data_IF_872900981184
#
_entry.id   IF_872900981184
#
_cell.length_a   1.000
_cell.length_b   1.000
_cell.length_c   1.000
_cell.angle_alpha   90.00
_cell.angle_beta   90.00
_cell.angle_gamma   90.00
#
_symmetry.space_group_name_H-M   'P 1'
#
loop_
_entity.id
_entity.type
_entity.pdbx_description
1 polymer ?
#
# COMPACT_ATOMS: atom_id res chain seq x y z
N UNK A 1 -11.91 -19.91 11.51
CA UNK A 1 -11.02 -18.91 11.93
C UNK A 1 -10.51 -19.47 12.79
N UNK A 2 -9.27 -18.71 13.23
CA UNK A 2 -8.27 -19.45 14.38
C UNK A 2 -8.58 -18.65 15.65
N UNK A 3 -8.41 -19.60 16.33
CA UNK A 3 -8.78 -19.45 17.74
C UNK A 3 -7.35 -18.56 18.28
N UNK A 4 -8.08 -17.42 19.41
CA UNK A 4 -7.15 -15.99 19.00
C UNK A 4 -8.09 -15.09 20.31
N UNK A 5 -7.15 -14.63 21.19
CA UNK A 5 -7.16 -13.58 22.50
C UNK A 5 -6.62 -12.49 22.33
N UNK A 6 -7.12 -11.27 22.64
CA UNK A 6 -7.49 -9.89 22.59
C UNK A 6 -7.70 -9.32 23.58
N UNK A 7 -6.88 -8.54 24.28
CA UNK A 7 -7.00 -8.22 25.51
C UNK A 7 -6.58 -6.56 25.43
N UNK A 8 -7.36 -5.28 25.74
CA UNK A 8 -7.62 -3.81 25.52
C UNK A 8 -7.38 -3.61 27.60
N UNK A 9 -7.06 -2.73 27.58
CA UNK A 9 -6.58 -1.68 28.66
C UNK A 9 -7.72 -0.50 28.58
N UNK A 10 -8.91 -0.28 29.38
CA UNK A 10 -10.03 0.56 29.34
C UNK A 10 -8.97 2.02 30.33
N UNK A 11 -9.87 3.05 30.02
CA UNK A 11 -9.09 4.10 30.92
C UNK A 11 -9.65 3.98 32.59
N UNK A 12 -10.28 3.45 32.80
CA UNK A 12 -10.51 2.90 34.20
C UNK A 12 -9.97 2.09 34.94
N UNK A 13 -9.21 1.07 33.73
CA UNK A 13 -7.92 -0.29 34.47
C UNK A 13 -8.93 -1.15 34.21
N UNK A 14 -9.89 -1.00 34.12
CA UNK A 14 -10.85 -2.69 33.45
C UNK A 14 -10.10 -3.26 32.13
N UNK A 15 -9.92 -4.53 31.80
CA UNK A 15 -9.55 -4.91 31.32
C UNK A 15 -10.95 -5.81 30.18
N UNK A 16 -10.96 -5.39 29.19
CA UNK A 16 -12.06 -5.92 28.23
C UNK A 16 -11.19 -6.90 27.67
N UNK A 17 -11.79 -8.35 26.91
CA UNK A 17 -11.08 -9.58 26.57
C UNK A 17 -12.21 -9.81 25.54
N UNK A 18 -11.63 -9.74 24.22
CA UNK A 18 -12.15 -10.74 23.17
C UNK A 18 -11.50 -12.21 23.20
N UNK A 19 -12.58 -13.48 22.75
CA UNK A 19 -12.02 -14.78 22.72
C UNK A 19 -12.32 -15.21 21.62
N UNK A 20 -11.85 -15.85 20.19
CA UNK A 20 -12.61 -17.12 19.71
C UNK A 20 -11.75 -18.48 19.94
N UNK A 21 -12.78 -19.15 20.24
CA UNK A 21 -12.31 -20.55 20.97
C UNK A 21 -12.16 -21.59 19.87
N UNK A 22 -12.02 -22.63 20.27
CA UNK A 22 -11.06 -23.79 19.11
C UNK A 22 -12.87 -24.19 17.89
N UNK A 23 -13.66 -24.10 18.88
CA UNK A 23 -15.22 -24.32 18.47
C UNK A 23 -15.85 -23.00 17.82
N UNK A 24 -14.91 -21.83 17.45
CA UNK A 24 -15.03 -20.50 16.75
C UNK A 24 -15.69 -19.79 17.62
N UNK A 25 -16.12 -20.03 18.94
CA UNK A 25 -17.21 -19.10 19.58
C UNK A 25 -16.73 -17.47 20.12
N UNK A 26 -17.18 -16.96 19.39
CA UNK A 26 -17.02 -15.63 19.84
C UNK A 26 -17.64 -15.23 21.27
N UNK A 27 -16.20 -14.78 21.94
CA UNK A 27 -16.65 -14.31 23.79
C UNK A 27 -15.85 -13.19 24.03
N UNK A 28 -17.07 -12.09 24.42
CA UNK A 28 -16.56 -10.67 24.64
C UNK A 28 -16.37 -10.93 26.48
N UNK A 29 -15.47 -10.42 27.05
CA UNK A 29 -15.31 -10.11 28.59
C UNK A 29 -15.28 -8.66 28.78
N UNK A 30 -15.52 -8.39 30.27
CA UNK A 30 -14.93 -6.89 30.33
C UNK A 30 -15.11 -7.20 32.09
N UNK A 31 -13.57 -7.06 32.87
CA UNK A 31 -13.10 -7.54 33.99
C UNK A 31 -13.24 -8.89 33.81
N UNK A 32 -14.04 -9.34 34.75
CA UNK A 32 -14.26 -11.12 35.00
C UNK A 32 -15.48 -11.17 34.56
N UNK A 33 -16.17 -10.56 33.80
CA UNK A 33 -17.65 -10.77 33.67
C UNK A 33 -17.95 -11.02 31.97
N UNK A 34 -18.45 -12.06 31.76
CA UNK A 34 -18.90 -12.22 30.33
C UNK A 34 -20.32 -11.53 30.24
N UNK A 35 -19.64 -10.33 29.12
CA UNK A 35 -20.62 -9.76 28.57
C UNK A 35 -21.05 -9.67 27.09
N UNK A 36 -20.78 -11.27 26.51
CA UNK A 36 -21.37 -11.56 25.44
C UNK A 36 -21.08 -12.90 24.90
N UNK A 37 -21.32 -14.13 24.06
CA UNK A 37 -21.14 -14.83 23.26
C UNK A 37 -21.67 -15.28 22.12
N UNK A 38 -21.38 -15.79 21.23
CA UNK A 38 -21.89 -15.93 19.85
C UNK A 38 -21.06 -16.93 19.54
N UNK A 39 -21.61 -17.53 18.09
CA UNK A 39 -21.12 -18.04 17.20
C UNK A 39 -20.50 -17.08 16.07
N UNK A 40 -19.78 -17.55 15.26
CA UNK A 40 -18.91 -16.66 14.15
C UNK A 40 -19.87 -15.62 13.40
N UNK A 41 -19.88 -14.37 13.91
CA UNK A 41 -20.59 -13.17 12.79
C UNK A 41 -22.06 -13.77 12.80
N UNK A 42 -22.44 -14.40 14.18
CA UNK A 42 -23.80 -14.46 14.78
C UNK A 42 -24.01 -13.21 15.21
N UNK A 43 -23.45 -12.14 15.10
CA UNK A 43 -24.02 -10.83 15.69
C UNK A 43 -23.05 -9.70 14.63
N UNK A 44 -24.02 -9.37 13.90
CA UNK A 44 -23.78 -8.18 12.43
C UNK A 44 -23.61 -7.58 12.85
N UNK A 45 -23.95 -6.73 14.20
CA UNK A 45 -23.80 -5.15 14.89
C UNK A 45 -22.52 -5.26 15.73
N UNK A 46 -22.01 -6.38 15.51
CA UNK A 46 -20.66 -6.82 16.97
C UNK A 46 -21.37 -7.06 18.22
N UNK A 47 -20.72 -6.89 19.10
CA UNK A 47 -20.58 -7.62 20.99
C UNK A 47 -20.80 -5.98 21.15
N UNK A 48 -21.86 -5.24 21.51
CA UNK A 48 -22.28 -4.19 22.40
C UNK A 48 -22.58 -4.21 23.80
N UNK A 49 -21.76 -3.57 24.55
CA UNK A 49 -22.07 -3.95 25.97
C UNK A 49 -21.79 -2.89 27.15
N UNK A 50 -23.01 -1.89 27.45
CA UNK A 50 -22.60 -1.01 28.22
C UNK A 50 -21.85 -0.95 29.42
N UNK A 51 -20.77 -0.13 29.87
CA UNK A 51 -19.85 -0.63 31.17
C UNK A 51 -20.94 0.14 32.30
N UNK A 52 -20.85 -0.27 33.73
CA UNK A 52 -21.56 0.24 34.54
C UNK A 52 -21.18 1.97 34.69
N UNK A 53 -21.88 2.16 35.05
CA UNK A 53 -21.59 3.90 35.25
C UNK A 53 -20.59 3.90 36.20
N UNK A 54 -19.41 4.99 36.31
CA UNK A 54 -18.23 5.02 37.31
C UNK A 54 -18.95 5.66 38.80
N UNK A 55 -18.37 5.65 39.77
CA UNK A 55 -18.62 5.48 41.20
C UNK A 55 -18.56 6.95 41.35
N UNK A 56 -18.40 8.07 40.44
CA UNK A 56 -18.32 9.07 40.60
C UNK A 56 -19.53 9.80 40.07
N UNK A 57 -20.60 9.13 39.30
CA UNK A 57 -21.94 9.55 39.01
C UNK A 57 -22.20 10.39 37.27
N UNK A 58 -21.42 8.92 37.17
CA UNK A 58 -21.07 9.63 35.23
C UNK A 58 -22.00 8.49 34.70
N UNK A 59 -22.62 9.10 33.24
CA UNK A 59 -23.15 8.39 32.11
C UNK A 59 -22.05 6.87 31.93
N UNK A 60 -22.64 5.93 31.81
CA UNK A 60 -22.02 4.52 31.46
C UNK A 60 -21.03 4.19 30.30
N UNK A 61 -20.16 4.54 29.75
CA UNK A 61 -19.39 4.51 28.56
C UNK A 61 -19.79 3.39 27.78
N UNK A 62 -20.37 2.85 26.29
CA UNK A 62 -20.14 2.26 25.84
C UNK A 62 -18.86 1.33 25.11
N UNK A 63 -19.21 0.15 25.52
CA UNK A 63 -17.96 -0.48 24.78
C UNK A 63 -18.93 -1.53 24.03
N UNK A 64 -18.38 -1.30 22.48
CA UNK A 64 -18.45 -2.06 21.37
C UNK A 64 -16.88 -3.11 20.85
N UNK A 65 -17.69 -4.35 20.45
CA UNK A 65 -16.19 -5.12 20.27
C UNK A 65 -17.11 -5.86 18.58
N UNK A 66 -16.14 -5.55 17.78
CA UNK A 66 -16.81 -6.07 16.34
C UNK A 66 -15.52 -6.73 15.98
N UNK A 67 -15.52 -7.96 14.91
CA UNK A 67 -14.63 -8.72 14.25
C UNK A 67 -14.73 -7.54 12.63
N UNK A 68 -13.46 -7.27 12.66
CA UNK A 68 -13.23 -6.35 11.18
C UNK A 68 -13.20 -7.94 10.61
N UNK A 69 -13.68 -8.01 9.06
CA UNK A 69 -13.43 -8.75 8.17
C UNK A 69 -12.21 -8.41 7.17
N UNK A 70 -11.81 -7.28 7.17
CA UNK A 70 -10.96 -6.78 6.28
C UNK A 70 -9.77 -6.79 7.06
N UNK A 71 -9.13 -6.16 8.24
CA UNK A 71 -8.55 -6.84 8.90
C UNK A 71 -8.12 -7.79 9.90
N UNK A 72 -9.34 -8.79 10.14
CA UNK A 72 -9.15 -10.00 10.26
C UNK A 72 -8.64 -10.15 11.87
N UNK A 73 -9.45 -8.98 12.42
CA UNK A 73 -8.62 -8.52 13.58
C UNK A 73 -10.05 -7.94 14.86
N UNK A 74 -10.21 -8.33 15.78
CA UNK A 74 -11.17 -7.37 17.00
C UNK A 74 -11.14 -6.23 16.62
N UNK A 75 -11.82 -5.08 16.87
CA UNK A 75 -11.87 -3.66 17.04
C UNK A 75 -12.44 -3.22 17.91
N UNK A 76 -12.11 -3.43 19.17
CA UNK A 76 -12.99 -2.52 20.37
C UNK A 76 -12.86 -1.09 19.83
N UNK A 77 -14.57 -0.06 20.54
CA UNK A 77 -14.48 1.08 20.14
C UNK A 77 -15.00 1.27 21.97
N UNK A 78 -14.54 2.38 22.20
CA UNK A 78 -15.48 3.07 23.53
C UNK A 78 -15.96 4.62 23.21
N UNK A 79 -17.12 4.55 23.26
CA UNK A 79 -17.94 5.82 23.13
C UNK A 79 -17.83 6.09 21.57
N UNK A 80 -17.45 5.26 20.82
CA UNK A 80 -16.90 5.86 19.42
C UNK A 80 -15.57 6.11 19.04
N UNK A 81 -15.17 5.66 20.06
CA UNK A 81 -13.53 5.70 20.04
C UNK A 81 -12.30 5.10 19.89
N UNK A 82 -12.01 4.45 18.83
CA UNK A 82 -11.00 3.23 18.53
C UNK A 82 -9.94 2.76 19.45
N UNK A 83 -10.01 1.83 20.18
CA UNK A 83 -9.05 1.66 21.24
C UNK A 83 -7.99 0.38 20.45
N UNK A 84 -6.87 0.83 21.03
CA UNK A 84 -5.74 -0.46 20.83
C UNK A 84 -5.36 -1.22 21.75
N UNK A 85 -5.64 -2.54 21.37
CA UNK A 85 -5.11 -3.68 22.18
C UNK A 85 -3.51 -3.57 22.99
N UNK A 86 -3.95 -3.95 24.03
CA UNK A 86 -2.06 -3.83 25.13
C UNK A 86 -1.66 -4.84 24.59
N UNK A 87 -2.13 -6.12 24.01
CA UNK A 87 -1.01 -7.31 23.98
C UNK A 87 -1.76 -7.89 22.93
N UNK A 88 -1.00 -7.83 21.55
CA UNK A 88 -1.48 -9.17 20.39
C UNK A 88 -1.12 -10.69 20.92
N UNK A 89 -1.68 -11.38 21.62
CA UNK A 89 -1.30 -12.65 21.74
C UNK A 89 -1.52 -13.39 20.99
N UNK A 90 -0.57 -13.85 19.69
CA UNK A 90 -0.41 -15.09 19.62
C UNK A 90 -1.94 -15.18 17.94
N UNK A 91 -1.46 -14.64 17.32
CA UNK A 91 -2.55 -14.93 16.08
C UNK A 91 -1.61 -16.22 16.12
N UNK A 92 -2.04 -17.48 15.65
CA UNK A 92 -1.91 -18.69 15.52
C UNK A 92 -1.18 -18.62 14.11
N UNK A 93 0.20 -18.78 13.91
CA UNK A 93 1.02 -18.90 12.88
C UNK A 93 0.88 -20.21 11.78
N UNK A 94 -0.42 -20.01 11.38
CA UNK A 94 -0.73 -20.95 9.99
C UNK A 94 -1.37 -20.29 9.25
N UNK A 95 -0.79 -19.56 7.55
CA UNK A 95 -0.97 -20.04 6.60
C UNK A 95 0.06 -18.81 5.67
N UNK A 96 1.24 -19.83 5.07
CA UNK A 96 1.71 -19.11 4.22
C UNK A 96 1.38 -18.50 3.07
N UNK A 97 2.30 -17.63 2.02
CA UNK A 97 1.98 -17.05 0.68
C UNK A 97 1.26 -15.78 0.65
N UNK A 98 1.64 -14.69 0.68
CA UNK A 98 1.07 -13.51 0.23
C UNK A 98 0.58 -12.23 1.11
N UNK A 99 0.28 -12.25 2.72
CA UNK A 99 0.32 -11.39 2.99
C UNK A 99 1.49 -10.24 3.85
N UNK A 100 2.01 -9.41 2.41
CA UNK A 100 3.34 -8.55 2.57
C UNK A 100 2.23 -7.97 3.89
N UNK A 101 3.52 -8.22 4.98
CA UNK A 101 3.40 -7.77 6.47
C UNK A 101 3.22 -6.50 5.89
N UNK A 102 2.40 -5.45 6.33
CA UNK A 102 2.56 -4.04 6.95
C UNK A 102 3.09 -4.33 8.16
N UNK A 103 4.23 -4.01 8.37
CA UNK A 103 5.24 -3.67 9.24
C UNK A 103 4.76 -2.59 9.47
N UNK A 104 4.18 -2.26 10.43
CA UNK A 104 4.15 -0.53 10.87
C UNK A 104 5.51 -0.14 10.77
N UNK A 105 6.29 -0.05 9.64
CA UNK A 105 7.63 0.93 9.36
C UNK A 105 7.11 2.10 9.63
N UNK A 106 7.78 2.61 10.63
CA UNK A 106 7.66 4.22 10.75
C UNK A 106 7.05 5.22 9.63
N UNK A 107 5.57 5.69 9.98
CA UNK A 107 5.03 6.32 8.64
C UNK A 107 5.78 7.16 8.04
N UNK A 108 7.09 7.93 8.61
CA UNK A 108 7.98 9.13 7.99
C UNK A 108 9.05 8.29 7.02
N UNK A 109 9.46 6.88 7.26
CA UNK A 109 10.14 6.03 6.24
C UNK A 109 9.42 5.85 4.71
N UNK A 110 8.64 5.20 4.79
CA UNK A 110 7.23 5.04 3.78
C UNK A 110 7.08 6.01 2.68
N UNK A 111 6.89 7.66 3.08
CA UNK A 111 7.13 8.29 2.54
C UNK A 111 8.40 8.89 1.92
N UNK A 112 9.15 8.84 2.32
CA UNK A 112 10.89 8.70 1.95
C UNK A 112 11.29 8.35 0.84
N UNK A 113 10.88 7.20 0.61
CA UNK A 113 11.40 5.84 -0.49
C UNK A 113 10.36 6.15 -1.12
N UNK A 114 9.42 6.22 -1.24
CA UNK A 114 8.04 6.51 -2.61
C UNK A 114 8.78 7.83 -3.02
N UNK A 115 9.07 9.12 -2.18
CA UNK A 115 9.03 10.31 -2.44
C UNK A 115 10.84 10.50 -3.09
N UNK A 116 11.80 9.50 -3.02
CA UNK A 116 13.07 9.44 -3.82
C UNK A 116 13.82 8.42 -4.18
N UNK A 117 13.29 7.21 -3.42
CA UNK A 117 13.65 5.93 -4.43
C UNK A 117 12.90 5.52 -5.67
N UNK A 118 11.62 6.12 -5.85
CA UNK A 118 10.75 5.63 -7.26
C UNK A 118 11.29 6.70 -8.28
N UNK A 119 11.64 8.06 -8.08
CA UNK A 119 12.74 8.86 -9.00
C UNK A 119 14.15 8.34 -8.87
N UNK A 120 14.55 8.01 -8.19
CA UNK A 120 16.03 7.77 -8.50
C UNK A 120 16.27 7.04 -9.17
N UNK A 121 15.33 5.26 -8.79
CA UNK A 121 15.33 4.38 -9.51
C UNK A 121 14.86 4.03 -10.84
N UNK A 122 14.03 4.96 -11.51
CA UNK A 122 13.88 5.31 -13.23
C UNK A 122 14.87 5.88 -13.70
N UNK A 123 15.27 6.86 -12.55
CA UNK A 123 16.69 7.43 -13.39
C UNK A 123 17.70 6.64 -13.57
N UNK A 124 18.55 6.05 -12.45
CA UNK A 124 19.35 4.97 -12.55
C UNK A 124 19.11 3.85 -13.83
N UNK A 125 18.08 2.85 -13.70
CA UNK A 125 16.60 3.35 -14.43
C UNK A 125 17.34 3.34 -16.13
N UNK A 126 17.06 4.66 -16.53
CA UNK A 126 17.10 4.80 -17.62
C UNK A 126 18.93 5.38 -17.90
N UNK A 127 19.57 5.93 -16.89
CA UNK A 127 20.82 5.77 -16.79
C UNK A 127 21.57 5.16 -17.39
N UNK A 128 21.24 3.59 -17.18
CA UNK A 128 21.62 2.37 -17.98
C UNK A 128 21.41 1.81 -18.95
N UNK A 129 20.23 2.27 -19.33
CA UNK A 129 19.74 2.08 -20.72
C UNK A 129 20.49 2.85 -21.77
N UNK A 130 20.17 4.56 -21.05
CA UNK A 130 21.31 5.06 -22.06
C UNK A 130 22.82 4.84 -22.15
N UNK A 131 23.16 4.30 -21.29
CA UNK A 131 24.45 3.85 -21.75
C UNK A 131 24.90 2.76 -22.73
N UNK A 132 23.46 1.71 -22.77
CA UNK A 132 23.61 1.52 -24.19
C UNK A 132 22.93 1.55 -25.26
N UNK A 133 22.29 2.72 -25.24
CA UNK A 133 22.26 3.88 -26.44
C UNK A 133 23.47 4.61 -27.02
N UNK A 134 24.52 5.01 -25.79
CA UNK A 134 25.70 5.64 -26.39
C UNK A 134 26.80 4.59 -26.99
N UNK A 135 26.54 3.48 -26.17
CA UNK A 135 27.61 1.97 -26.88
C UNK A 135 27.05 1.50 -28.30
N UNK A 136 25.90 2.01 -28.84
CA UNK A 136 25.67 1.85 -30.14
C UNK A 136 26.09 3.22 -31.14
N UNK A 137 25.42 3.65 -30.41
CA UNK A 137 26.35 5.07 -31.17
C UNK A 137 27.34 5.00 -31.43
N UNK A 138 28.44 5.00 -30.36
CA UNK A 138 29.79 5.02 -30.24
C UNK A 138 29.86 3.78 -31.71
N UNK A 139 29.82 2.65 -31.95
CA UNK A 139 29.48 1.73 -32.88
C UNK A 139 29.16 2.38 -34.40
N UNK A 140 28.46 3.33 -33.83
CA UNK A 140 28.18 3.89 -35.01
C UNK A 140 29.21 4.53 -35.85
N UNK A 141 29.22 5.58 -34.73
CA UNK A 141 30.44 6.60 -35.18
C UNK A 141 31.87 5.68 -35.48
N UNK A 142 32.30 5.02 -35.40
CA UNK A 142 33.75 3.79 -35.88
C UNK A 142 33.39 3.50 -36.95
N UNK A 143 32.31 3.31 -37.45
CA UNK A 143 31.92 2.82 -39.23
C UNK A 143 31.85 1.57 -39.31
N UNK A 144 30.81 1.09 -38.48
CA UNK A 144 30.20 -0.33 -38.16
C UNK A 144 28.77 -0.42 -39.24
N UNK A 145 29.42 -1.87 -40.01
CA UNK A 145 28.98 -1.97 -41.70
C UNK A 145 27.11 -2.39 -40.70
N UNK A 146 27.03 -3.05 -39.36
CA UNK A 146 25.71 -3.22 -39.28
C UNK A 146 25.89 -3.00 -37.59
N UNK A 147 24.63 -2.08 -36.91
CA UNK A 147 24.47 -1.75 -35.57
C UNK A 147 23.38 -2.65 -35.05
N UNK A 148 23.59 -3.32 -34.09
CA UNK A 148 22.50 -4.16 -32.95
C UNK A 148 21.68 -2.96 -32.36
N UNK A 149 20.33 -3.17 -32.52
CA UNK A 149 19.90 -2.22 -32.20
C UNK A 149 18.96 -2.82 -31.01
N UNK A 150 19.60 -2.43 -29.38
CA UNK A 150 18.42 -2.55 -28.27
C UNK A 150 17.11 -1.81 -28.26
N UNK A 151 16.43 -2.28 -29.61
CA UNK A 151 15.18 -2.32 -29.43
C UNK A 151 14.53 -1.95 -27.81
N UNK A 152 14.77 -2.91 -26.92
CA UNK A 152 14.04 -2.44 -25.28
C UNK A 152 14.64 -1.11 -24.82
N UNK A 153 15.98 -0.72 -25.58
CA UNK A 153 16.48 -0.21 -24.56
C UNK A 153 16.16 1.70 -24.90
N UNK A 154 16.10 1.68 -25.89
CA UNK A 154 15.32 3.14 -26.80
C UNK A 154 13.84 2.51 -26.59
N UNK A 155 12.83 2.02 -26.15
CA UNK A 155 11.91 1.73 -25.68
C UNK A 155 11.73 2.49 -24.00
N UNK A 156 12.47 1.50 -23.53
CA UNK A 156 12.48 1.64 -21.76
C UNK A 156 13.04 3.17 -21.22
N UNK A 157 14.40 3.51 -22.15
CA UNK A 157 14.92 4.92 -21.54
C UNK A 157 13.70 6.19 -21.68
N UNK A 158 13.17 6.29 -22.33
CA UNK A 158 12.22 7.60 -22.67
C UNK A 158 10.88 7.36 -21.68
N UNK A 159 10.75 5.87 -21.09
CA UNK A 159 9.49 5.89 -20.24
C UNK A 159 9.79 5.91 -19.21
N UNK A 160 11.14 5.63 -18.70
CA UNK A 160 11.69 5.67 -17.14
C UNK A 160 11.98 6.77 -17.05
N UNK A 161 12.48 7.68 -17.96
CA UNK A 161 12.91 9.41 -17.42
C UNK A 161 11.33 9.69 -17.98
N UNK A 162 10.45 9.79 -18.20
CA UNK A 162 8.94 10.04 -18.19
C UNK A 162 8.49 10.09 -17.19
N UNK A 163 8.34 8.67 -16.43
CA UNK A 163 8.17 8.37 -14.66
C UNK A 163 8.92 8.98 -14.17
N UNK A 164 10.06 8.90 -14.22
CA UNK A 164 10.99 9.43 -12.98
C UNK A 164 10.54 11.38 -12.57
N UNK A 165 10.00 11.88 -14.25
CA UNK A 165 9.70 13.08 -14.15
C UNK A 165 8.05 13.46 -13.15
N UNK A 166 7.23 12.52 -14.07
CA UNK A 166 6.05 12.53 -13.63
C UNK A 166 5.73 12.41 -11.89
N UNK A 167 6.63 11.52 -11.37
CA UNK A 167 6.77 11.42 -10.10
C UNK A 167 7.50 12.61 -9.33
N UNK A 168 8.18 13.36 -9.88
CA UNK A 168 8.87 14.48 -9.38
C UNK A 168 8.18 15.67 -9.66
N UNK A 169 7.44 15.70 -10.63
CA UNK A 169 6.48 16.64 -10.72
C UNK A 169 4.89 16.62 -10.56
N UNK A 170 4.67 15.57 -9.88
CA UNK A 170 3.23 15.43 -9.34
C UNK A 170 3.51 16.46 -8.23
N UNK A 171 2.52 17.26 -8.05
CA UNK A 171 2.57 18.19 -6.81
C UNK A 171 2.08 17.85 -5.36
N UNK A 172 2.69 17.62 -5.13
CA UNK A 172 3.22 17.60 -3.57
C UNK A 172 2.03 17.34 -2.61
N UNK A 173 0.98 18.13 -2.84
CA UNK A 173 -0.58 18.40 -2.36
C UNK A 173 -1.46 17.50 -2.90
N UNK A 174 -1.04 16.92 -4.12
CA UNK A 174 -1.84 16.14 -4.92
C UNK A 174 -1.70 14.44 -4.30
N UNK A 175 -0.33 14.07 -3.85
CA UNK A 175 0.13 13.15 -3.55
C UNK A 175 -0.43 12.72 -1.60
N UNK A 176 -0.60 14.12 -1.33
CA UNK A 176 -0.99 14.09 0.37
C UNK A 176 -2.19 14.46 0.34
N UNK A 177 -3.01 14.97 -0.31
CA UNK A 177 -4.03 14.78 -0.96
C UNK A 177 -4.70 13.65 -0.79
N UNK A 178 -4.51 12.71 -1.76
CA UNK A 178 -4.81 11.39 -2.12
C UNK A 178 -4.20 10.36 -0.67
N UNK A 179 -3.08 10.52 0.19
CA UNK A 179 -2.67 9.58 0.98
C UNK A 179 -3.86 10.29 2.13
N UNK A 180 -4.41 11.42 2.25
CA UNK A 180 -5.34 11.56 3.53
C UNK A 180 -7.03 11.44 3.37
N UNK A 181 -6.45 11.48 1.88
CA UNK A 181 -8.74 10.90 1.37
C UNK A 181 -8.56 9.40 0.96
N UNK A 182 -7.95 8.63 1.61
CA UNK A 182 -7.96 7.33 0.95
C UNK A 182 -9.60 6.16 2.15
N UNK A 183 -9.77 7.02 2.69
CA UNK A 183 -11.37 6.46 3.78
C UNK A 183 -12.90 6.62 2.98
N UNK A 184 -12.57 7.52 1.44
CA UNK A 184 -13.53 7.72 0.59
C UNK A 184 -13.84 7.18 -0.58
N UNK A 185 -14.56 6.07 -0.77
CA UNK A 185 -14.59 5.16 -2.26
C UNK A 185 -14.46 6.24 -3.55
N UNK A 186 -14.85 7.12 -3.17
CA UNK A 186 -14.75 7.85 -4.83
C UNK A 186 -13.02 8.43 -5.49
N UNK A 187 -12.27 8.21 -4.63
CA UNK A 187 -10.88 8.45 -4.62
C UNK A 187 -10.05 7.86 -5.21
N UNK A 188 -10.29 6.61 -5.14
CA UNK A 188 -10.14 5.37 -6.33
C UNK A 188 -9.59 5.50 -7.73
N UNK A 189 -10.51 6.23 -8.32
CA UNK A 189 -10.78 6.72 -9.28
C UNK A 189 -9.26 8.08 -9.73
N UNK A 190 -9.28 9.02 -8.74
CA UNK A 190 -8.14 10.18 -9.57
C UNK A 190 -7.20 9.23 -9.34
N UNK A 191 -6.75 8.28 -8.74
CA UNK A 191 -5.43 7.89 -8.37
C UNK A 191 -4.39 6.52 -9.51
N UNK A 192 -5.89 6.20 -9.68
CA UNK A 192 -6.05 5.26 -10.89
C UNK A 192 -6.08 6.24 -12.11
N UNK A 193 -7.05 7.42 -12.77
CA UNK A 193 -6.71 8.26 -13.50
C UNK A 193 -5.26 8.62 -13.78
N UNK A 194 -4.77 9.25 -12.82
CA UNK A 194 -3.65 9.44 -13.00
C UNK A 194 -2.21 8.81 -13.36
N UNK A 195 -2.52 7.53 -12.60
CA UNK A 195 -1.65 6.66 -13.04
C UNK A 195 -1.86 5.92 -14.70
N UNK A 196 -2.73 6.53 -15.26
CA UNK A 196 -3.06 5.83 -16.40
C UNK A 196 -2.91 6.47 -17.43
N UNK A 197 -2.94 7.99 -17.25
CA UNK A 197 -2.26 9.55 -17.77
C UNK A 197 -0.73 9.16 -17.69
N UNK A 198 -0.22 8.94 -16.73
CA UNK A 198 1.29 9.21 -16.93
C UNK A 198 1.95 7.82 -17.62
N UNK A 199 1.30 6.88 -17.78
CA UNK A 199 1.52 5.30 -18.62
C UNK A 199 1.29 5.84 -20.12
N UNK A 200 0.62 6.47 -20.54
CA UNK A 200 0.36 6.90 -21.77
C UNK A 200 1.21 7.71 -22.03
N UNK A 201 1.73 8.83 -21.58
CA UNK A 201 2.89 10.29 -21.43
C UNK A 201 4.23 9.16 -21.58
N UNK A 202 4.07 8.13 -21.01
CA UNK A 202 5.32 7.39 -21.04
C UNK A 202 5.99 6.08 -22.43
N UNK A 203 4.37 5.73 -22.94
CA UNK A 203 4.41 5.37 -24.17
C UNK A 203 4.51 5.90 -25.01
N UNK A 204 3.85 7.06 -25.22
CA UNK A 204 3.94 7.98 -25.92
C UNK A 204 5.52 8.38 -26.43
N UNK A 205 6.22 8.80 -24.81
CA UNK A 205 7.82 9.01 -25.03
C UNK A 205 8.74 8.05 -25.67
N UNK A 206 8.12 6.61 -25.42
CA UNK A 206 8.94 4.99 -25.87
C UNK A 206 8.80 5.23 -27.15
N UNK A 207 7.33 4.97 -27.67
CA UNK A 207 7.09 4.83 -29.29
C UNK A 207 8.31 6.17 -29.77
N UNK A 208 8.02 7.90 -29.84
CA UNK A 208 8.10 8.79 -30.31
C UNK A 208 10.21 8.68 -30.40
N UNK A 209 10.59 8.24 -29.02
CA UNK A 209 11.87 7.88 -29.02
C UNK A 209 12.60 6.63 -29.73
N UNK A 210 11.88 5.92 -30.21
CA UNK A 210 12.00 4.51 -30.84
C UNK A 210 12.21 5.00 -32.43
N UNK A 211 10.53 5.79 -32.91
CA UNK A 211 10.68 6.10 -34.19
C UNK A 211 11.67 7.34 -34.75
N UNK A 212 12.27 8.28 -33.81
CA UNK A 212 13.34 9.03 -34.19
C UNK A 212 14.55 8.70 -33.68
N UNK A 213 14.96 7.48 -33.21
CA UNK A 213 16.22 6.64 -33.41
C UNK A 213 16.56 5.73 -34.74
N UNK A 214 15.58 5.24 -35.05
CA UNK A 214 15.06 4.16 -36.11
C UNK A 214 15.45 5.41 -37.08
N UNK A 215 14.82 6.11 -37.42
CA UNK A 215 14.51 7.11 -38.76
C UNK A 215 16.12 7.71 -38.56
N UNK A 216 17.15 8.41 -37.84
CA UNK A 216 17.90 8.78 -37.41
C UNK A 216 18.94 7.65 -37.92
N UNK A 217 18.83 6.45 -38.07
CA UNK A 217 20.10 5.36 -38.18
C UNK A 217 20.35 5.26 -39.43
N UNK A 218 18.71 5.00 -40.09
CA UNK A 218 18.53 4.65 -41.34
C UNK A 218 18.60 5.83 -42.06
N UNK A 219 18.63 7.00 -42.23
CA UNK A 219 19.16 8.36 -42.75
C UNK A 219 20.51 8.09 -42.98
N UNK A 220 21.52 7.54 -41.94
CA UNK A 220 22.84 7.49 -41.97
C UNK A 220 23.19 6.10 -42.99
N UNK A 221 22.10 5.33 -43.12
CA UNK A 221 22.61 4.50 -44.09
C UNK A 221 22.65 3.14 -43.43
N UNK A 222 22.63 2.69 -41.90
CA UNK A 222 22.53 1.77 -41.27
C UNK A 222 21.66 0.54 -41.50
N UNK A 223 22.02 -0.35 -41.41
CA UNK A 223 21.09 -1.76 -41.62
C UNK A 223 21.10 -1.93 -39.84
N UNK A 224 19.33 -1.91 -39.74
CA UNK A 224 19.38 -2.21 -38.29
C UNK A 224 19.35 -3.67 -38.60
N UNK A 225 19.79 -4.42 -37.25
CA UNK A 225 19.68 -5.74 -37.07
C UNK A 225 19.31 -6.12 -35.23
#
# INVERSE_FOLDING_TARGET
MTAGTWIWKLPDGIEAKFVIDEASVESVWIGRRLVSRSPPGGKREGHVSRLPPPPTGGEGAAVEVFFDPIRRAPVLTLDGREIAPFTPVHAPSSVGIGSVVEQEYPRKIGTTWERIGVPLGCFLIAGVLGLFIRSVLSDATAGAASIRYPTKAVYFCPAAVTMGLCHLVAPRRALESMARYRSTREIDGIGVLFTIVVAIFALAAAFAGNYYFEQYLLGRGYILS
#
